data_IF_128139765265
#
_entry.id   IF_128139765265
#
_cell.length_a   1.000
_cell.length_b   1.000
_cell.length_c   1.000
_cell.angle_alpha   90.00
_cell.angle_beta   90.00
_cell.angle_gamma   90.00
#
_symmetry.space_group_name_H-M   'P 1'
#
loop_
_entity.id
_entity.type
_entity.pdbx_description
1 polymer ?
#
# COMPACT_ATOMS: atom_id res chain seq x y z
N UNK A 1 -16.16 -44.62 -15.92
CA UNK A 1 -15.80 -44.01 -15.28
C UNK A 1 -15.24 -42.81 -16.14
N UNK A 2 -15.74 -42.41 -17.05
CA UNK A 2 -15.05 -41.50 -18.04
C UNK A 2 -13.55 -40.27 -17.52
N UNK A 3 -12.64 -40.35 -17.55
CA UNK A 3 -11.53 -39.88 -17.05
C UNK A 3 -11.50 -38.24 -17.41
N UNK A 4 -11.54 -37.45 -17.33
CA UNK A 4 -11.46 -36.20 -17.56
C UNK A 4 -10.52 -35.59 -18.76
N UNK A 5 -10.36 -35.82 -20.21
CA UNK A 5 -9.15 -35.48 -20.37
C UNK A 5 -8.42 -34.04 -19.83
N UNK A 6 -6.89 -34.44 -19.54
CA UNK A 6 -6.12 -33.44 -19.19
C UNK A 6 -6.46 -32.06 -19.81
N UNK A 7 -6.64 -31.04 -19.12
CA UNK A 7 -7.12 -29.55 -20.14
C UNK A 7 -6.00 -29.21 -21.06
N UNK A 8 -6.24 -29.14 -22.42
CA UNK A 8 -5.68 -28.98 -23.78
C UNK A 8 -4.37 -27.47 -23.17
N UNK A 9 -3.29 -27.82 -23.67
CA UNK A 9 -2.27 -26.67 -23.50
C UNK A 9 -2.72 -25.17 -23.83
N UNK A 10 -3.49 -25.29 -24.70
CA UNK A 10 -4.48 -24.07 -25.39
C UNK A 10 -5.57 -23.52 -24.14
N UNK A 11 -6.05 -24.16 -23.24
CA UNK A 11 -6.84 -24.01 -22.14
C UNK A 11 -5.96 -23.54 -21.31
N UNK A 12 -4.81 -24.33 -20.40
CA UNK A 12 -3.83 -23.58 -19.57
C UNK A 12 -3.59 -21.95 -20.06
N UNK A 13 -3.14 -21.79 -20.98
CA UNK A 13 -2.64 -21.12 -21.47
C UNK A 13 -3.70 -19.34 -21.37
N UNK A 14 -4.91 -20.34 -21.63
CA UNK A 14 -5.75 -19.13 -21.77
C UNK A 14 -6.08 -18.74 -20.11
N UNK A 15 -6.49 -19.81 -19.08
CA UNK A 15 -6.52 -19.40 -17.92
C UNK A 15 -5.57 -18.86 -17.59
N UNK A 16 -4.22 -18.71 -17.68
CA UNK A 16 -2.76 -18.18 -17.05
C UNK A 16 -3.50 -16.41 -17.52
N UNK A 17 -3.49 -16.52 -19.21
CA UNK A 17 -3.88 -15.44 -19.29
C UNK A 17 -4.94 -14.37 -18.86
N UNK A 18 -5.94 -15.00 -19.21
CA UNK A 18 -6.97 -14.69 -17.82
C UNK A 18 -7.11 -14.30 -16.47
N UNK A 19 -6.47 -15.10 -15.62
CA UNK A 19 -5.97 -15.01 -14.47
C UNK A 19 -5.07 -13.68 -13.95
N UNK A 20 -4.16 -13.42 -15.12
CA UNK A 20 -3.15 -12.63 -14.74
C UNK A 20 -3.79 -10.67 -15.11
N UNK A 21 -4.63 -10.94 -16.33
CA UNK A 21 -5.41 -9.92 -16.49
C UNK A 21 -6.48 -9.50 -15.50
N UNK A 22 -7.01 -10.49 -14.78
CA UNK A 22 -7.93 -9.90 -13.94
C UNK A 22 -7.76 -9.59 -12.34
N UNK A 23 -6.21 -10.25 -12.28
CA UNK A 23 -5.41 -9.56 -10.78
C UNK A 23 -5.34 -8.56 -10.95
N UNK A 24 -4.32 -8.04 -12.39
CA UNK A 24 -3.71 -6.54 -12.39
C UNK A 24 -4.88 -5.78 -12.51
N UNK A 25 -6.31 -6.05 -13.04
CA UNK A 25 -7.23 -4.80 -13.04
C UNK A 25 -7.98 -4.96 -11.57
N UNK A 26 -7.90 -5.71 -11.07
CA UNK A 26 -8.70 -5.97 -9.27
C UNK A 26 -7.09 -4.96 -8.59
N UNK A 27 -6.02 -5.69 -8.88
CA UNK A 27 -5.14 -4.79 -7.86
C UNK A 27 -5.06 -3.47 -8.79
N UNK A 28 -5.12 -2.97 -9.60
CA UNK A 28 -5.08 -1.10 -10.10
C UNK A 28 -6.13 -0.75 -9.47
N UNK A 29 -7.45 -1.54 -9.59
CA UNK A 29 -8.85 -1.26 -8.66
C UNK A 29 -8.06 -0.82 -7.24
N UNK A 30 -8.50 -1.52 -6.74
CA UNK A 30 -7.95 -1.88 -5.08
C UNK A 30 -6.51 -0.48 -4.72
N UNK A 31 -5.56 -0.12 -5.49
CA UNK A 31 -4.65 0.91 -5.18
C UNK A 31 -5.22 1.87 -5.48
N UNK A 32 -6.26 2.48 -6.28
CA UNK A 32 -6.87 3.67 -6.74
C UNK A 32 -7.60 3.99 -5.81
N UNK A 33 -8.45 3.12 -5.28
CA UNK A 33 -9.46 3.26 -3.84
C UNK A 33 -8.73 3.54 -3.37
N UNK A 34 -7.17 2.65 -2.05
CA UNK A 34 -6.47 2.77 -1.10
C UNK A 34 -6.13 4.36 -1.17
N UNK A 35 -5.69 4.66 -2.31
CA UNK A 35 -5.32 6.20 -2.92
C UNK A 35 -5.78 6.80 -2.53
N UNK A 36 -7.44 7.32 -2.54
CA UNK A 36 -8.38 8.13 -2.36
C UNK A 36 -8.08 8.36 -0.84
N UNK A 37 -8.39 7.40 -0.13
CA UNK A 37 -8.40 7.48 1.56
C UNK A 37 -7.10 7.76 1.98
N UNK A 38 -5.70 7.04 1.88
CA UNK A 38 -4.45 7.34 2.19
C UNK A 38 -4.21 8.65 1.78
N UNK A 39 -4.17 9.99 1.03
CA UNK A 39 -3.87 10.77 1.19
C UNK A 39 -4.23 11.79 2.23
N UNK A 40 -5.49 11.54 2.73
CA UNK A 40 -6.05 12.28 3.84
C UNK A 40 -5.43 11.96 5.05
N UNK A 41 -5.20 10.63 5.42
CA UNK A 41 -4.68 9.54 6.42
C UNK A 41 -2.88 10.81 6.71
N UNK A 42 -2.21 10.81 5.34
CA UNK A 42 -0.60 11.30 5.44
C UNK A 42 -1.05 12.53 6.23
N UNK A 43 -1.90 13.11 5.43
CA UNK A 43 -2.02 15.01 5.69
C UNK A 43 -2.48 14.51 7.61
N UNK A 44 -3.37 14.34 7.84
CA UNK A 44 -4.44 13.81 9.30
C UNK A 44 -2.42 13.57 10.49
N UNK A 45 -1.79 12.84 9.73
CA UNK A 45 -0.62 12.10 10.59
C UNK A 45 0.26 13.33 10.56
N UNK A 46 0.77 13.85 9.16
CA UNK A 46 1.72 15.28 9.16
C UNK A 46 1.09 16.26 10.43
N UNK A 47 0.01 16.64 10.36
CA UNK A 47 -0.32 17.57 11.24
C UNK A 47 0.12 16.63 12.85
N UNK A 48 -0.33 15.60 13.45
CA UNK A 48 0.27 15.12 14.26
C UNK A 48 1.22 15.02 14.52
N UNK A 49 2.30 14.72 13.61
CA UNK A 49 3.63 14.69 13.79
C UNK A 49 4.00 15.74 13.64
N UNK A 50 3.88 16.99 13.17
CA UNK A 50 4.39 18.46 13.28
C UNK A 50 4.08 18.57 14.92
N UNK A 51 2.62 18.75 15.40
CA UNK A 51 2.72 18.95 16.50
C UNK A 51 3.35 18.77 17.87
N UNK A 52 3.61 16.92 17.67
CA UNK A 52 4.36 16.44 18.96
C UNK A 52 5.91 16.83 18.46
N UNK A 53 6.55 16.69 17.54
CA UNK A 53 8.12 17.76 16.95
C UNK A 53 8.54 19.47 17.38
N UNK A 54 6.62 19.70 17.32
CA UNK A 54 7.39 21.53 18.23
C UNK A 54 6.91 21.09 19.54
N UNK A 55 6.40 20.38 20.25
CA UNK A 55 6.56 20.22 21.67
C UNK A 55 7.85 19.64 22.02
N UNK A 56 8.42 18.60 21.44
CA UNK A 56 9.85 17.87 21.79
C UNK A 56 10.97 18.90 21.60
N UNK A 57 10.82 19.81 20.90
CA UNK A 57 11.55 21.11 20.38
C UNK A 57 11.92 22.04 20.73
N UNK A 58 10.69 22.92 21.32
CA UNK A 58 10.22 23.55 22.51
C UNK A 58 10.47 22.84 24.22
N UNK A 59 11.10 21.59 24.15
CA UNK A 59 11.68 21.00 25.33
C UNK A 59 12.82 21.38 25.44
N UNK A 60 13.39 20.69 24.28
CA UNK A 60 14.89 21.02 24.06
C UNK A 60 15.55 21.54 23.91
N UNK A 61 14.77 23.07 23.24
CA UNK A 61 15.67 24.17 23.37
C UNK A 61 15.68 24.44 25.05
N UNK A 62 14.63 24.64 26.01
CA UNK A 62 15.25 24.41 27.15
C UNK A 62 16.31 23.84 27.77
N UNK A 63 16.53 22.93 27.25
CA UNK A 63 18.28 22.12 27.48
C UNK A 63 19.63 23.19 27.03
N UNK A 64 20.40 23.30 27.74
CA UNK A 64 21.82 23.75 27.65
C UNK A 64 22.56 22.69 27.77
N UNK A 65 22.93 22.00 26.75
CA UNK A 65 23.95 20.62 26.88
C UNK A 65 25.26 20.91 25.85
N UNK A 66 25.94 20.66 26.80
CA UNK A 66 27.25 21.02 26.02
C UNK A 66 27.68 19.90 24.79
N UNK A 67 27.95 20.49 23.43
CA UNK A 67 28.26 19.81 22.32
C UNK A 67 29.68 19.11 22.98
N UNK A 68 29.71 18.04 22.41
CA UNK A 68 30.92 16.87 22.26
C UNK A 68 32.08 17.63 21.27
#
# INVERSE_FOLDING_TARGET
MDIPNPPTSKCITYWKRKVKSEYMRLRQLKRLQANMGAKALYVANFAKVQEKTQILNEEWKKLRVQPV
#
